data_IF_104009554456
#
_entry.id   IF_104009554456
#
_cell.length_a   1.000
_cell.length_b   1.000
_cell.length_c   1.000
_cell.angle_alpha   90.00
_cell.angle_beta   90.00
_cell.angle_gamma   90.00
#
_symmetry.space_group_name_H-M   'P 1'
#
loop_
_entity.id
_entity.type
_entity.pdbx_description
1 polymer ?
#
# COMPACT_ATOMS: atom_id res chain seq x y z
N UNK A 1 -23.79 32.12 28.09
CA UNK A 1 -23.51 31.04 28.75
C UNK A 1 -22.83 30.13 27.46
N UNK A 2 -21.57 30.57 27.34
CA UNK A 2 -20.62 29.54 27.03
C UNK A 2 -21.05 27.75 26.58
N UNK A 3 -21.32 26.58 26.38
CA UNK A 3 -21.13 25.46 27.13
C UNK A 3 -20.16 25.15 27.00
N UNK A 4 -19.62 24.44 28.27
CA UNK A 4 -18.97 24.06 28.61
C UNK A 4 -18.23 22.82 27.83
N UNK A 5 -19.81 22.11 27.02
CA UNK A 5 -19.41 20.92 25.70
C UNK A 5 -18.54 21.64 24.63
N UNK A 6 -18.90 23.24 24.69
CA UNK A 6 -18.01 23.28 23.24
C UNK A 6 -16.38 23.29 23.65
N UNK A 7 -16.16 23.96 24.49
CA UNK A 7 -14.96 24.33 24.80
C UNK A 7 -14.10 22.85 24.81
N UNK A 8 -14.76 22.09 25.14
CA UNK A 8 -13.83 20.34 25.26
C UNK A 8 -13.45 20.16 24.25
N UNK A 9 -14.83 20.20 22.71
CA UNK A 9 -14.42 19.72 21.92
C UNK A 9 -13.29 20.21 20.89
N UNK A 10 -13.65 21.35 20.85
CA UNK A 10 -12.54 22.24 20.27
C UNK A 10 -10.83 22.10 21.17
N UNK A 11 -10.76 21.77 22.28
CA UNK A 11 -9.16 21.27 22.90
C UNK A 11 -9.28 20.13 22.44
N UNK A 12 -9.91 19.20 22.28
CA UNK A 12 -9.91 17.75 22.05
C UNK A 12 -9.23 17.95 20.19
N UNK A 13 -9.61 18.92 19.24
CA UNK A 13 -9.62 18.94 17.76
C UNK A 13 -8.02 19.71 17.57
N UNK A 14 -7.39 20.43 18.37
CA UNK A 14 -6.59 21.57 18.47
C UNK A 14 -5.31 20.18 18.76
N UNK A 15 -5.66 19.60 20.20
CA UNK A 15 -4.64 18.55 20.51
C UNK A 15 -4.60 17.64 19.75
N UNK A 16 -5.36 17.10 19.39
CA UNK A 16 -5.28 15.76 17.89
C UNK A 16 -4.51 16.56 16.91
N UNK A 17 -4.91 17.79 16.34
CA UNK A 17 -3.94 18.37 15.28
C UNK A 17 -2.59 18.64 15.63
N UNK A 18 -2.61 19.48 16.78
CA UNK A 18 -0.91 19.06 16.96
C UNK A 18 -0.10 18.13 17.37
N UNK A 19 -0.30 16.76 18.04
CA UNK A 19 -0.23 15.09 17.91
C UNK A 19 0.14 14.85 16.75
N UNK A 20 -0.65 15.34 15.38
CA UNK A 20 -0.65 14.66 14.41
C UNK A 20 0.64 15.27 13.37
N UNK A 21 0.69 16.84 13.65
CA UNK A 21 2.20 17.93 13.43
C UNK A 21 3.26 16.56 14.06
N UNK A 22 3.18 17.20 15.03
CA UNK A 22 4.15 16.60 16.00
C UNK A 22 4.27 15.09 15.17
N UNK A 23 4.32 14.17 15.35
CA UNK A 23 4.17 13.21 14.55
C UNK A 23 4.81 13.31 13.46
N UNK A 24 4.48 14.32 12.41
CA UNK A 24 4.35 14.35 11.49
C UNK A 24 6.12 14.72 11.26
N UNK A 25 6.76 15.55 12.31
CA UNK A 25 7.76 16.36 12.34
C UNK A 25 8.83 15.33 13.23
N UNK A 26 8.22 14.91 14.34
CA UNK A 26 9.53 14.50 14.60
C UNK A 26 9.38 12.37 14.75
N UNK A 27 8.74 11.85 13.81
CA UNK A 27 8.21 10.10 13.72
C UNK A 27 7.45 10.09 12.55
N UNK A 28 8.16 10.75 11.43
CA UNK A 28 7.56 10.73 9.89
C UNK A 28 7.19 9.65 9.11
N UNK A 29 7.96 8.87 9.39
CA UNK A 29 7.60 7.20 9.07
C UNK A 29 6.66 6.66 9.60
N UNK A 30 6.15 6.97 10.99
CA UNK A 30 4.80 6.60 11.92
C UNK A 30 3.74 7.12 11.39
N UNK A 31 3.80 8.13 11.09
CA UNK A 31 2.85 8.92 10.69
C UNK A 31 2.02 8.49 9.28
N UNK A 32 3.25 8.18 8.47
CA UNK A 32 3.04 8.01 6.70
C UNK A 32 2.43 6.71 7.22
N UNK A 33 2.65 5.61 7.36
CA UNK A 33 2.44 4.32 7.78
C UNK A 33 1.28 4.46 8.60
N UNK A 34 0.84 5.02 9.29
CA UNK A 34 -0.56 5.35 9.77
C UNK A 34 -1.46 6.06 9.01
N UNK A 35 -0.93 7.31 7.93
CA UNK A 35 -1.78 7.98 7.48
C UNK A 35 -2.29 6.99 5.85
N UNK A 36 -1.41 6.35 5.85
CA UNK A 36 -1.93 5.32 4.60
C UNK A 36 -2.22 3.51 4.52
N UNK A 37 -2.03 3.41 5.84
CA UNK A 37 -3.35 2.08 6.49
C UNK A 37 -4.35 2.67 6.88
N UNK A 38 -4.67 3.97 7.19
CA UNK A 38 -6.88 4.50 7.53
C UNK A 38 -6.80 4.98 6.97
N UNK A 39 -6.51 6.11 6.26
CA UNK A 39 -7.03 7.07 5.58
C UNK A 39 -6.64 7.34 3.72
N UNK A 40 -6.07 6.33 3.42
CA UNK A 40 -5.61 6.29 2.13
C UNK A 40 -6.45 5.28 1.58
N UNK A 41 -7.82 5.73 1.22
CA UNK A 41 -8.38 4.55 0.30
C UNK A 41 -8.40 4.85 -1.10
N UNK A 42 -7.82 5.13 -1.61
CA UNK A 42 -7.10 5.03 -3.02
C UNK A 42 -5.66 4.78 -3.47
N UNK A 43 -4.90 4.47 -2.27
CA UNK A 43 -3.73 4.16 -2.49
C UNK A 43 -3.28 3.54 -3.96
N UNK A 44 -2.31 3.49 -4.80
CA UNK A 44 -2.19 2.22 -5.59
C UNK A 44 -0.73 2.02 -5.81
N UNK A 45 -0.76 1.11 -5.53
CA UNK A 45 0.98 0.23 -5.58
C UNK A 45 2.14 0.85 -6.46
N UNK A 46 1.32 0.51 -7.88
CA UNK A 46 1.82 0.26 -9.02
C UNK A 46 2.57 1.77 -9.43
N UNK A 47 1.27 2.95 -8.84
CA UNK A 47 1.73 4.21 -9.08
C UNK A 47 2.69 5.42 -8.27
N UNK A 48 2.59 4.28 -6.92
CA UNK A 48 3.08 5.02 -5.81
C UNK A 48 3.97 4.52 -5.30
N UNK A 49 4.56 3.24 -5.84
CA UNK A 49 5.68 2.83 -4.99
C UNK A 49 6.95 2.26 -5.82
N UNK A 50 6.34 2.32 -6.83
CA UNK A 50 7.68 2.33 -8.00
C UNK A 50 8.30 3.72 -8.33
N UNK A 51 8.92 4.75 -7.58
CA UNK A 51 9.49 5.54 -7.62
C UNK A 51 9.16 6.72 -7.78
N UNK A 52 9.73 7.88 -7.71
CA UNK A 52 9.33 9.49 -7.85
C UNK A 52 9.26 9.99 -8.94
N UNK A 53 9.96 9.19 -10.34
CA UNK A 53 10.41 9.91 -11.65
C UNK A 53 8.41 9.30 -11.70
N UNK A 54 7.86 8.27 -11.91
CA UNK A 54 6.78 7.60 -12.15
C UNK A 54 5.43 7.91 -11.54
N UNK A 55 6.01 8.76 -9.96
CA UNK A 55 4.71 9.25 -9.01
C UNK A 55 4.52 10.53 -10.38
N UNK A 56 5.50 11.56 -10.22
CA UNK A 56 5.53 12.60 -11.02
C UNK A 56 4.57 12.72 -12.40
N UNK A 57 5.23 12.16 -13.13
CA UNK A 57 4.66 11.61 -14.21
C UNK A 57 2.76 11.18 -14.50
N UNK A 58 2.11 10.21 -12.94
CA UNK A 58 0.96 10.85 -13.21
C UNK A 58 0.43 11.48 -12.37
N UNK A 59 0.82 12.36 -11.49
CA UNK A 59 0.51 13.61 -10.86
C UNK A 59 0.35 14.79 -12.25
N UNK A 60 1.34 14.94 -13.47
CA UNK A 60 1.24 16.01 -13.94
C UNK A 60 0.24 15.48 -14.90
N UNK A 61 -0.13 13.83 -15.44
CA UNK A 61 -1.02 13.40 -16.22
C UNK A 61 -3.22 14.06 -15.31
N UNK A 62 -2.89 13.27 -14.21
CA UNK A 62 -4.01 13.67 -13.46
C UNK A 62 -4.33 15.36 -13.53
N UNK A 63 -3.36 15.82 -13.32
CA UNK A 63 -3.67 17.63 -13.08
C UNK A 63 -3.81 18.25 -14.66
N UNK A 64 -3.11 17.57 -15.53
CA UNK A 64 -3.83 17.70 -17.16
C UNK A 64 -5.13 17.47 -17.48
N UNK A 65 -5.67 16.83 -16.86
CA UNK A 65 -6.97 15.89 -17.26
C UNK A 65 -8.32 16.47 -15.50
N UNK A 66 -7.88 17.31 -14.92
CA UNK A 66 -8.71 17.43 -13.43
C UNK A 66 -10.07 17.80 -13.41
N UNK A 67 -10.38 18.20 -14.77
CA UNK A 67 -11.89 18.44 -14.81
C UNK A 67 -12.98 16.90 -15.17
N UNK A 68 -11.93 16.27 -15.51
CA UNK A 68 -12.62 15.03 -16.25
C UNK A 68 -12.03 13.75 -15.03
N UNK A 69 -11.81 14.34 -13.97
CA UNK A 69 -11.11 12.70 -12.83
C UNK A 69 -12.82 12.41 -12.34
N UNK A 70 -12.51 11.28 -12.30
CA UNK A 70 -13.40 10.70 -11.07
C UNK A 70 -13.25 10.99 -9.46
N UNK A 71 -14.38 10.69 -8.86
CA UNK A 71 -14.16 11.03 -7.23
C UNK A 71 -13.04 10.14 -6.51
N UNK A 72 -12.63 8.49 -7.23
CA UNK A 72 -11.85 7.65 -7.07
C UNK A 72 -10.80 8.77 -7.70
N UNK A 73 -10.31 9.08 -8.41
CA UNK A 73 -9.13 9.86 -9.17
C UNK A 73 -8.54 10.71 -8.32
N UNK A 74 -9.61 11.37 -7.71
CA UNK A 74 -9.15 12.75 -7.25
C UNK A 74 -8.47 11.84 -6.04
N UNK A 75 -8.95 11.31 -5.08
CA UNK A 75 -8.26 11.03 -4.07
C UNK A 75 -7.35 10.24 -4.19
N UNK A 76 -6.99 9.30 -4.99
CA UNK A 76 -5.32 8.89 -5.81
C UNK A 76 -4.65 10.28 -6.04
N UNK A 77 -4.79 11.30 -6.46
CA UNK A 77 -4.30 12.67 -6.62
C UNK A 77 -3.39 12.98 -5.40
N UNK A 78 -5.01 12.73 -4.46
CA UNK A 78 -4.51 13.54 -2.86
C UNK A 78 -3.73 12.60 -2.04
N UNK A 79 -3.71 11.40 -2.32
CA UNK A 79 -2.76 10.33 -2.01
C UNK A 79 -1.38 10.58 -2.27
N UNK A 80 -1.28 10.55 -3.52
CA UNK A 80 0.01 11.14 -4.45
C UNK A 80 1.27 12.15 -4.34
N UNK A 81 -0.23 12.96 -3.92
CA UNK A 81 0.48 14.47 -2.99
C UNK A 81 1.14 14.34 -1.85
N UNK A 82 0.61 13.11 -0.88
CA UNK A 82 1.17 13.04 0.32
C UNK A 82 2.61 11.98 -0.14
N UNK A 83 2.00 11.17 -1.00
CA UNK A 83 3.68 10.34 -1.50
C UNK A 83 4.58 11.33 -1.88
N UNK A 84 4.41 12.26 -3.11
CA UNK A 84 5.45 13.31 -3.60
C UNK A 84 6.00 13.97 -2.46
N UNK A 85 5.44 14.59 -1.41
CA UNK A 85 6.02 14.81 -0.13
C UNK A 85 6.79 14.04 0.78
N UNK A 86 6.28 12.68 0.67
CA UNK A 86 7.12 11.50 1.71
C UNK A 86 8.78 11.31 0.70
N UNK A 87 9.12 11.15 -0.42
CA UNK A 87 9.82 11.15 -1.29
C UNK A 87 10.61 12.41 -1.61
N UNK A 88 9.75 13.76 -1.21
CA UNK A 88 11.07 15.21 -0.90
C UNK A 88 11.42 15.01 -0.46
N UNK A 89 11.05 14.39 1.21
CA UNK A 89 11.59 14.56 2.97
C UNK A 89 12.54 12.97 2.85
N UNK A 90 12.94 12.14 1.58
CA UNK A 90 14.03 11.48 1.41
C UNK A 90 13.42 9.86 1.78
N UNK A 91 12.20 10.01 2.45
CA UNK A 91 11.54 8.54 2.30
C UNK A 91 11.01 8.05 1.00
N UNK A 92 11.04 6.45 1.74
CA UNK A 92 10.57 5.64 0.01
C UNK A 92 9.87 4.31 0.54
N UNK A 93 9.77 3.75 -0.55
CA UNK A 93 8.86 2.43 0.06
C UNK A 93 10.02 1.37 -0.12
N UNK A 94 9.66 0.30 0.11
CA UNK A 94 10.14 -1.26 -0.57
C UNK A 94 9.43 -2.08 -0.67
N UNK A 95 9.77 -3.10 -1.83
CA UNK A 95 8.65 -4.07 -2.27
C UNK A 95 7.90 -4.55 -1.01
N UNK A 96 6.37 -5.29 -1.51
CA UNK A 96 5.78 -5.84 -0.82
C UNK A 96 6.88 -7.38 -0.88
N UNK A 97 5.98 -8.29 0.27
CA UNK A 97 6.83 -9.13 0.64
C UNK A 97 5.99 -9.98 1.20
N UNK A 98 5.27 -11.60 0.37
CA UNK A 98 4.00 -12.16 0.41
C UNK A 98 4.20 -12.56 2.02
N UNK A 99 5.87 -12.78 2.88
CA UNK A 99 5.80 -13.54 3.91
C UNK A 99 5.21 -12.05 4.89
N UNK A 100 5.98 -11.16 4.74
CA UNK A 100 5.97 -9.85 5.77
C UNK A 100 5.03 -9.14 6.04
N UNK A 101 4.64 -8.69 4.57
CA UNK A 101 3.57 -7.52 4.27
C UNK A 101 2.57 -8.11 5.34
N UNK A 102 1.41 -6.88 5.52
CA UNK A 102 0.32 -6.82 6.41
C UNK A 102 -1.33 -6.88 5.72
N UNK A 103 -1.84 -7.27 5.75
CA UNK A 103 -3.26 -7.23 4.80
C UNK A 103 -3.50 -6.38 4.60
N UNK A 104 -3.94 -5.40 5.66
CA UNK A 104 -4.21 -3.42 5.25
C UNK A 104 -3.40 -2.64 6.38
N UNK A 105 -1.99 -2.71 6.29
CA UNK A 105 -1.59 -2.50 7.44
C UNK A 105 0.24 -1.95 6.78
N UNK A 106 -0.04 -0.59 6.36
CA UNK A 106 1.43 -0.37 6.40
C UNK A 106 2.47 -0.70 7.13
N UNK A 107 4.05 -0.98 7.15
CA UNK A 107 4.83 -1.15 7.66
C UNK A 107 6.04 -0.70 8.10
N UNK A 108 6.57 -0.25 8.76
CA UNK A 108 8.47 0.49 8.88
C UNK A 108 9.07 -0.73 8.99
N UNK A 109 9.85 -1.00 8.14
CA UNK A 109 10.92 -1.88 7.58
C UNK A 109 12.46 -1.36 6.94
N UNK A 110 13.48 -1.34 7.44
CA UNK A 110 14.88 -0.65 7.28
C UNK A 110 14.88 0.96 7.04
N UNK A 111 13.97 1.24 7.69
CA UNK A 111 13.38 3.02 7.37
C UNK A 111 13.11 3.37 6.19
N UNK A 112 11.97 2.15 5.93
CA UNK A 112 11.41 2.44 4.45
C UNK A 112 10.12 2.04 5.01
N UNK A 113 8.94 2.13 4.05
CA UNK A 113 7.79 1.81 4.22
C UNK A 113 7.44 0.79 3.18
N UNK A 114 6.60 -0.31 4.04
CA UNK A 114 6.04 -1.76 3.58
C UNK A 114 4.81 -1.39 2.95
N UNK A 115 3.84 -1.45 1.81
CA UNK A 115 2.81 -1.30 1.98
C UNK A 115 2.14 -2.89 2.18
N UNK A 116 1.03 -2.66 2.29
CA UNK A 116 -0.22 -3.80 2.73
C UNK A 116 -0.71 -4.01 1.33
N UNK A 117 -1.31 -5.78 1.39
CA UNK A 117 -1.13 -6.26 0.17
C UNK A 117 -2.30 -5.37 -0.40
N UNK A 118 -3.85 -4.86 0.87
CA UNK A 118 -4.55 -4.03 0.08
C UNK A 118 -4.15 -2.56 -0.87
N UNK A 119 -2.77 -2.60 -0.91
CA UNK A 119 -2.55 -1.59 -1.97
C UNK A 119 -2.48 -1.87 -3.56
N UNK A 120 -2.64 -3.25 -3.59
CA UNK A 120 -2.37 -3.45 -4.80
C UNK A 120 -3.99 -3.43 -5.66
N UNK A 121 -4.02 -2.72 -6.84
CA UNK A 121 -5.49 -2.77 -7.39
C UNK A 121 -5.98 -4.26 -7.75
N UNK A 122 -7.11 -3.94 -7.47
CA UNK A 122 -8.06 -5.09 -7.55
C UNK A 122 -8.10 -6.35 -6.56
N UNK A 123 -7.19 -6.27 -5.57
CA UNK A 123 -7.26 -6.89 -4.54
C UNK A 123 -7.64 -6.36 -2.98
N UNK A 124 -9.24 -7.10 -2.80
CA UNK A 124 -9.62 -6.46 -2.00
C UNK A 124 -9.49 -7.05 -0.59
N UNK A 125 -9.84 -6.09 0.93
CA UNK A 125 -9.53 -6.40 2.18
C UNK A 125 -9.63 -7.65 2.42
N UNK A 126 -10.19 -8.45 2.24
CA UNK A 126 -10.59 -10.03 2.50
C UNK A 126 -9.37 -11.16 2.04
N UNK A 127 -9.03 -10.66 0.77
CA UNK A 127 -8.37 -11.88 -0.27
C UNK A 127 -6.85 -11.25 0.42
N UNK A 128 -6.54 -10.12 0.83
CA UNK A 128 -5.55 -9.74 1.63
C UNK A 128 -5.44 -10.08 3.00
N UNK A 129 -6.36 -10.39 3.86
CA UNK A 129 -6.29 -10.67 4.80
C UNK A 129 -6.13 -12.29 4.58
N UNK A 130 -6.36 -13.45 4.01
CA UNK A 130 -6.12 -14.53 3.35
C UNK A 130 -4.90 -14.77 3.33
N UNK A 131 -4.28 -13.94 1.79
CA UNK A 131 -2.76 -14.24 1.89
C UNK A 131 -2.03 -14.20 3.30
N UNK A 132 -2.39 -13.27 3.86
CA UNK A 132 -1.49 -12.50 5.13
C UNK A 132 -1.67 -13.58 6.17
N UNK A 133 -2.95 -14.96 6.18
CA UNK A 133 -2.89 -16.12 7.05
C UNK A 133 -2.49 -17.22 6.24
N UNK A 134 -2.74 -17.37 5.25
CA UNK A 134 -2.36 -19.01 4.64
C UNK A 134 -0.63 -18.33 4.88
N UNK A 135 0.11 -17.29 4.46
CA UNK A 135 1.49 -17.02 4.14
C UNK A 135 1.72 -17.35 5.95
N UNK A 136 1.51 -17.27 7.13
CA UNK A 136 1.79 -17.47 8.40
C UNK A 136 1.71 -19.10 8.46
N UNK A 137 1.18 -19.44 7.49
CA UNK A 137 0.95 -20.91 8.22
C UNK A 137 2.17 -21.76 7.45
N UNK A 138 2.99 -21.23 6.63
CA UNK A 138 3.95 -21.61 5.56
C UNK A 138 4.31 -21.52 4.46
N UNK A 139 5.68 -20.94 3.61
CA UNK A 139 6.00 -21.01 2.36
C UNK A 139 5.00 -21.78 1.65
N UNK A 140 4.60 -20.97 0.07
CA UNK A 140 4.07 -21.44 -0.84
C UNK A 140 4.99 -22.27 -2.22
N UNK A 141 4.71 -23.15 -2.45
CA UNK A 141 6.03 -24.08 -3.49
C UNK A 141 5.18 -23.60 -4.57
N UNK A 142 4.53 -22.55 -5.35
CA UNK A 142 4.76 -22.21 -6.00
C UNK A 142 3.09 -20.75 -6.76
N UNK A 143 3.38 -20.14 -7.96
CA UNK A 143 2.22 -19.27 -7.99
C UNK A 143 0.85 -19.83 -8.23
N UNK A 144 0.87 -21.48 -8.41
CA UNK A 144 -0.61 -22.41 -8.46
C UNK A 144 -0.96 -22.27 -6.82
N UNK A 145 0.03 -22.31 -5.94
CA UNK A 145 -0.05 -22.94 -5.21
C UNK A 145 -0.85 -21.60 -3.87
N UNK A 146 -0.51 -20.52 -4.39
CA UNK A 146 -0.37 -19.35 -3.89
C UNK A 146 -1.88 -19.28 -4.69
N UNK A 147 -2.31 -19.31 -5.58
CA UNK A 147 -3.78 -18.68 -5.98
C UNK A 147 -4.51 -19.90 -5.17
N UNK A 148 -4.59 -21.37 -5.41
CA UNK A 148 -5.32 -22.42 -4.30
C UNK A 148 -5.46 -21.96 -3.30
N UNK A 149 -4.52 -21.37 -2.34
CA UNK A 149 -4.37 -21.25 -1.18
C UNK A 149 -5.22 -20.15 -0.45
N UNK A 150 -4.71 -18.51 -1.18
CA UNK A 150 -5.40 -17.71 -1.36
C UNK A 150 -6.12 -17.38 -1.75
N UNK A 151 -7.70 -18.09 -2.80
CA UNK A 151 -8.06 -18.07 -3.26
C UNK A 151 -8.47 -16.47 -4.44
N UNK A 152 -7.43 -16.34 -4.58
CA UNK A 152 -7.18 -14.88 -5.42
C UNK A 152 -7.71 -15.40 -7.06
N UNK A 153 -7.80 -13.98 -7.66
CA UNK A 153 -7.84 -14.26 -8.67
C UNK A 153 -6.91 -14.55 -9.82
N UNK A 154 -6.89 -15.21 -11.25
CA UNK A 154 -5.53 -15.23 -12.28
C UNK A 154 -5.11 -13.97 -12.80
N UNK A 155 -6.06 -12.81 -13.05
CA UNK A 155 -5.60 -11.88 -12.91
C UNK A 155 -4.37 -10.72 -11.56
N UNK A 156 -5.53 -11.14 -10.61
CA UNK A 156 -4.56 -10.55 -9.58
C UNK A 156 -3.21 -11.70 -9.24
N UNK A 157 -2.79 -12.41 -9.47
CA UNK A 157 -1.74 -13.34 -10.06
C UNK A 157 -0.54 -12.86 -10.82
N UNK A 158 -1.12 -12.53 -12.07
CA UNK A 158 -0.24 -11.95 -12.87
C UNK A 158 -0.38 -10.38 -12.63
N UNK A 159 -0.83 -9.70 -12.28
CA UNK A 159 -0.56 -8.23 -11.45
C UNK A 159 1.01 -8.77 -10.47
N UNK A 160 0.34 -9.53 -9.59
CA UNK A 160 1.66 -9.20 -8.49
C UNK A 160 2.73 -10.52 -9.21
N UNK A 161 3.14 -11.05 -10.67
CA UNK A 161 3.72 -11.46 -10.90
C UNK A 161 4.62 -10.23 -11.94
N UNK A 162 3.79 -9.52 -12.09
CA UNK A 162 4.52 -8.43 -13.06
C UNK A 162 4.86 -7.26 -12.45
N UNK A 163 4.40 -7.23 -11.36
CA UNK A 163 4.99 -6.73 -10.23
C UNK A 163 6.55 -7.35 -9.64
N UNK A 164 6.73 -8.21 -9.66
CA UNK A 164 7.85 -8.99 -9.37
C UNK A 164 8.25 -9.09 -7.61
N UNK A 165 6.78 -9.55 -7.50
CA UNK A 165 5.64 -9.62 -5.77
C UNK A 165 6.54 -11.00 -5.27
N UNK A 166 6.18 -12.19 -6.35
CA UNK A 166 6.82 -13.78 -6.50
C UNK A 166 8.38 -13.99 -5.88
N UNK A 167 9.55 -13.01 -6.52
CA UNK A 167 10.64 -13.41 -6.54
C UNK A 167 10.68 -14.76 -7.59
N UNK A 168 11.50 -15.19 -6.71
CA UNK A 168 12.01 -16.65 -7.52
C UNK A 168 10.97 -17.97 -7.14
N UNK A 169 9.75 -17.38 -6.81
CA UNK A 169 8.78 -19.00 -6.90
C UNK A 169 8.20 -19.43 -7.98
N UNK A 170 8.59 -20.70 -8.27
CA UNK A 170 7.89 -21.35 -9.79
C UNK A 170 6.44 -20.68 -9.95
N UNK A 171 6.35 -20.71 -11.02
CA UNK A 171 4.58 -20.81 -11.45
C UNK A 171 3.81 -22.15 -11.39
N UNK A 172 4.64 -23.30 -11.73
CA UNK A 172 3.78 -24.41 -11.47
C UNK A 172 4.61 -25.30 -10.49
N UNK A 173 3.69 -26.69 -9.97
CA UNK A 173 4.56 -27.34 -8.99
C UNK A 173 5.33 -28.88 -9.84
N UNK A 174 4.65 -28.59 -11.36
CA UNK A 174 4.97 -29.51 -12.27
C UNK A 174 6.67 -29.42 -12.90
N UNK A 175 7.65 -29.79 -12.30
CA UNK A 175 8.58 -30.36 -12.72
C UNK A 175 8.70 -30.21 -14.20
N UNK A 176 9.00 -29.52 -14.64
CA UNK A 176 9.20 -30.03 -16.44
C UNK A 176 9.99 -31.13 -16.84
N UNK A 177 9.57 -31.82 -17.87
CA UNK A 177 10.82 -32.80 -18.14
C UNK A 177 11.69 -32.86 -19.02
N UNK A 178 12.01 -30.77 -19.40
CA UNK A 178 12.49 -30.35 -20.00
C UNK A 178 13.64 -29.75 -18.96
N UNK A 179 13.62 -29.81 -17.93
CA UNK A 179 14.47 -29.18 -16.75
C UNK A 179 15.73 -30.63 -16.11
N UNK A 180 15.68 -31.46 -17.25
CA UNK A 180 16.13 -33.00 -16.85
C UNK A 180 17.21 -33.31 -17.96
N UNK A 181 17.04 -32.11 -19.67
CA UNK A 181 17.34 -32.06 -20.72
C UNK A 181 18.61 -31.41 -21.13
#
# INVERSE_FOLDING_TARGET
EIGVRLVGSEMCIRDRGLRVAWFKVHEPLAYYASYFSIRATAFDYEIMCQGRERLEYYINDYNRRKNELSDKEKNTLDDMHLVQEMYARGFGFCKIDIYRSKATRFQIVDGKLMPAFSSIDGLGDKAAELIEDEASKGEFLSQEDFKTRCKVSANTVETMDRLGLFGDLPHSNQISLMDFL
#
